data_IF_280766905323
#
_entry.id   IF_280766905323
#
_cell.length_a   1.000
_cell.length_b   1.000
_cell.length_c   1.000
_cell.angle_alpha   90.00
_cell.angle_beta   90.00
_cell.angle_gamma   90.00
#
_symmetry.space_group_name_H-M   'P 1'
#
loop_
_entity.id
_entity.type
_entity.pdbx_description
1 polymer ?
#
# COMPACT_ATOMS: atom_id res chain seq x y z
N UNK A 1 17.40 3.78 -19.94
CA UNK A 1 16.99 4.58 -19.23
C UNK A 1 17.02 4.72 -18.05
N UNK A 2 17.46 5.72 -16.93
CA UNK A 2 16.76 5.62 -15.46
C UNK A 2 15.77 6.17 -15.65
N UNK A 3 14.72 5.85 -15.35
CA UNK A 3 13.44 5.54 -14.82
C UNK A 3 13.08 6.91 -13.16
N UNK A 4 12.75 7.94 -13.43
CA UNK A 4 12.61 8.60 -12.48
C UNK A 4 11.32 9.18 -12.03
N UNK A 5 11.04 9.19 -10.71
CA UNK A 5 10.38 9.60 -9.96
C UNK A 5 9.75 11.16 -10.21
N UNK A 6 8.85 11.70 -10.80
CA UNK A 6 8.10 13.21 -10.87
C UNK A 6 7.52 13.73 -9.18
N UNK A 7 8.05 14.85 -8.38
CA UNK A 7 7.04 15.24 -7.62
C UNK A 7 5.70 15.83 -8.74
N UNK A 8 4.67 15.45 -7.89
CA UNK A 8 3.52 15.89 -8.05
C UNK A 8 2.51 16.41 -6.95
N UNK A 9 1.48 17.24 -7.48
CA UNK A 9 0.52 17.70 -6.17
C UNK A 9 -0.91 17.01 -6.32
N UNK A 10 -1.94 16.50 -5.74
CA UNK A 10 -3.08 15.79 -6.71
C UNK A 10 -3.73 16.53 -5.30
N UNK A 11 -5.44 17.22 -5.84
CA UNK A 11 -5.91 17.57 -5.03
C UNK A 11 -6.58 16.20 -4.29
N UNK A 12 -6.54 16.73 -2.63
CA UNK A 12 -7.09 15.82 -1.98
C UNK A 12 -8.28 16.08 -1.17
N UNK A 13 -9.21 15.54 -0.42
CA UNK A 13 -10.11 16.20 0.37
C UNK A 13 -9.80 17.22 0.91
N UNK A 14 -8.92 17.15 1.92
CA UNK A 14 -8.42 18.40 2.72
C UNK A 14 -7.27 20.26 1.97
N UNK A 15 -7.37 19.21 0.95
CA UNK A 15 -5.73 20.49 -0.15
C UNK A 15 -4.78 19.34 -0.46
N UNK A 16 -4.27 19.99 -1.15
CA UNK A 16 -2.99 18.99 -1.91
C UNK A 16 -2.54 18.13 -1.13
N UNK A 17 -1.89 16.97 -2.05
CA UNK A 17 -1.41 15.99 -1.56
C UNK A 17 0.10 15.86 -2.16
N UNK A 18 1.00 15.60 -1.13
CA UNK A 18 2.10 15.17 -1.70
C UNK A 18 2.70 14.35 -2.11
N UNK A 19 3.10 13.78 -3.58
CA UNK A 19 3.49 12.59 -4.36
C UNK A 19 4.59 12.50 -5.17
N UNK A 20 5.02 11.26 -5.16
CA UNK A 20 5.90 10.80 -6.36
C UNK A 20 5.22 9.85 -7.44
N UNK A 21 5.24 10.27 -8.37
CA UNK A 21 4.75 9.45 -9.78
C UNK A 21 5.71 9.11 -10.54
N UNK A 22 5.66 7.82 -11.01
CA UNK A 22 6.35 7.30 -12.23
C UNK A 22 6.19 6.67 -13.14
N UNK A 23 5.72 7.03 -14.25
CA UNK A 23 5.20 6.42 -15.44
C UNK A 23 6.34 5.44 -15.91
N UNK A 24 5.52 4.50 -17.25
CA UNK A 24 6.12 3.44 -17.54
C UNK A 24 6.00 3.01 -18.86
N UNK A 25 6.33 3.13 -20.15
CA UNK A 25 6.55 3.39 -21.40
C UNK A 25 5.51 2.26 -21.97
N UNK A 26 5.74 1.19 -21.44
CA UNK A 26 4.94 0.04 -21.74
C UNK A 26 3.91 -0.66 -20.23
N UNK A 27 3.34 -0.23 -19.95
CA UNK A 27 2.93 -0.11 -18.82
C UNK A 27 1.66 -1.86 -18.61
N UNK A 28 2.16 -2.82 -17.45
CA UNK A 28 1.18 -3.38 -17.09
C UNK A 28 0.05 -3.35 -16.02
N UNK A 29 0.09 -2.28 -15.66
CA UNK A 29 -1.02 -2.18 -14.68
C UNK A 29 -0.13 -1.09 -13.80
N UNK A 30 -1.18 -0.34 -12.85
CA UNK A 30 -0.96 0.74 -11.58
C UNK A 30 -0.53 -0.29 -10.33
N UNK A 31 0.40 0.78 -9.79
CA UNK A 31 0.78 0.63 -8.21
C UNK A 31 0.69 1.51 -7.28
N UNK A 32 -0.14 1.53 -6.21
CA UNK A 32 -0.42 2.65 -4.91
C UNK A 32 0.27 2.15 -3.76
N UNK A 33 0.93 3.02 -3.36
CA UNK A 33 1.73 2.54 -1.94
C UNK A 33 1.22 3.14 -0.91
N UNK A 34 1.23 2.77 0.13
CA UNK A 34 0.20 3.52 1.67
C UNK A 34 1.56 3.27 2.57
N UNK A 35 1.97 4.79 3.02
CA UNK A 35 2.64 4.98 3.99
C UNK A 35 2.77 4.41 5.60
N UNK A 36 3.16 4.04 6.30
CA UNK A 36 3.24 3.67 7.58
C UNK A 36 2.89 5.18 8.68
N UNK A 37 2.47 5.27 9.44
CA UNK A 37 2.15 5.56 10.58
C UNK A 37 2.38 7.26 10.72
N UNK A 38 1.66 8.38 9.90
CA UNK A 38 2.45 9.73 9.82
C UNK A 38 2.35 10.38 11.74
N UNK A 39 1.44 9.53 12.62
CA UNK A 39 2.22 9.76 14.09
C UNK A 39 3.58 9.37 14.50
N UNK A 40 4.18 8.73 14.22
CA UNK A 40 5.09 8.24 14.28
C UNK A 40 6.30 8.23 13.28
N UNK A 41 6.11 9.61 12.41
CA UNK A 41 6.70 10.02 11.33
C UNK A 41 6.97 9.07 10.33
N UNK A 42 6.08 8.36 9.89
CA UNK A 42 5.44 7.77 8.76
C UNK A 42 5.40 8.74 7.84
N UNK A 43 6.54 8.30 6.51
CA UNK A 43 6.26 9.33 5.22
C UNK A 43 6.03 8.59 3.75
N UNK A 44 5.88 9.28 2.97
CA UNK A 44 6.18 7.99 1.92
C UNK A 44 7.59 7.58 1.43
N UNK A 45 8.58 8.89 2.17
CA UNK A 45 10.41 8.34 1.86
C UNK A 45 10.35 7.19 2.71
N UNK A 46 9.72 6.55 3.30
CA UNK A 46 10.23 5.00 4.25
C UNK A 46 10.83 4.59 3.51
N UNK A 47 11.68 3.35 4.18
CA UNK A 47 12.70 2.42 3.63
C UNK A 47 11.71 1.40 2.95
N UNK A 48 10.74 0.74 3.52
CA UNK A 48 10.07 -0.12 3.15
C UNK A 48 8.97 0.50 2.30
N UNK A 49 8.45 1.41 2.27
CA UNK A 49 7.46 2.01 1.07
C UNK A 49 8.70 2.35 -0.48
N UNK A 50 9.96 3.14 -0.08
CA UNK A 50 10.35 2.90 -1.14
C UNK A 50 11.23 1.57 -1.66
N UNK A 51 11.05 0.47 -1.19
CA UNK A 51 11.48 -0.99 -1.77
C UNK A 51 9.96 -1.64 -2.34
N UNK A 52 8.70 -1.49 -1.81
CA UNK A 52 7.88 -1.88 -2.57
C UNK A 52 7.64 -0.45 -3.71
N UNK A 53 7.43 0.65 -3.87
CA UNK A 53 7.76 1.20 -4.93
C UNK A 53 8.59 0.72 -6.31
N UNK A 54 10.12 0.65 -6.11
CA UNK A 54 10.93 -0.04 -7.04
C UNK A 54 10.75 -1.62 -7.35
N UNK A 55 10.06 -2.44 -6.36
CA UNK A 55 9.78 -3.28 -7.17
C UNK A 55 8.46 -3.40 -7.94
N UNK A 56 7.61 -2.55 -7.71
CA UNK A 56 6.38 -2.32 -8.41
C UNK A 56 7.06 -1.62 -9.99
N UNK A 57 7.83 -0.77 -10.05
CA UNK A 57 8.67 -0.34 -11.11
C UNK A 57 9.45 -1.59 -11.64
N UNK A 58 10.09 -2.39 -11.36
CA UNK A 58 10.70 -3.52 -11.77
C UNK A 58 9.54 -4.48 -12.27
N UNK A 59 8.52 -4.64 -11.59
CA UNK A 59 7.85 -5.70 -12.30
C UNK A 59 6.62 -4.89 -13.49
N UNK A 60 6.81 -3.76 -13.88
CA UNK A 60 6.62 -2.69 -15.22
C UNK A 60 5.28 -1.98 -15.12
N UNK A 61 5.14 -1.82 -13.62
CA UNK A 61 4.10 -1.02 -13.42
C UNK A 61 4.24 0.54 -13.19
N UNK A 62 3.62 1.49 -13.46
CA UNK A 62 3.35 2.59 -13.59
C UNK A 62 2.97 2.72 -11.54
N UNK A 63 4.00 3.26 -10.64
CA UNK A 63 3.64 3.77 -9.38
C UNK A 63 2.89 5.11 -9.10
N UNK A 64 2.68 4.88 -7.79
CA UNK A 64 2.65 6.38 -7.00
C UNK A 64 2.41 6.24 -5.74
N UNK A 65 3.49 7.02 -4.74
CA UNK A 65 3.24 6.62 -3.72
C UNK A 65 3.07 8.52 -3.34
N UNK A 66 2.59 8.60 -1.90
CA UNK A 66 2.19 9.76 -1.94
C UNK A 66 2.33 9.91 0.07
N UNK A 67 1.78 11.48 0.47
CA UNK A 67 1.87 11.40 1.47
C UNK A 67 0.44 12.10 1.97
N UNK A 68 -0.04 11.31 3.18
CA UNK A 68 -1.03 11.53 3.62
C UNK A 68 -1.24 13.14 4.50
N UNK A 69 -2.71 13.33 4.42
CA UNK A 69 -2.94 14.30 5.02
C UNK A 69 -1.83 15.06 6.14
N UNK A 70 -1.32 16.35 6.24
CA UNK A 70 -0.43 16.35 7.46
C UNK A 70 0.92 15.81 7.02
N UNK A 71 1.20 15.29 6.11
CA UNK A 71 2.49 14.83 6.10
C UNK A 71 3.12 15.08 5.05
N UNK A 72 4.67 15.92 5.61
CA UNK A 72 5.20 16.60 4.29
C UNK A 72 5.04 17.96 3.83
N UNK A 73 4.34 17.74 2.67
CA UNK A 73 3.73 19.13 2.12
C UNK A 73 2.25 19.16 1.66
N UNK A 74 1.73 18.01 2.33
CA UNK A 74 0.85 17.67 2.11
C UNK A 74 -0.18 18.56 3.07
N UNK A 75 -1.73 18.99 2.54
CA UNK A 75 -2.52 19.81 3.65
C UNK A 75 -3.13 19.30 4.62
N UNK A 76 -3.63 20.09 5.61
CA UNK A 76 -4.52 18.91 6.38
C UNK A 76 -3.90 18.60 7.60
N UNK A 77 -4.62 17.75 8.38
CA UNK A 77 -3.86 17.18 9.59
C UNK A 77 -4.31 16.13 9.68
N UNK A 78 -3.50 15.05 10.52
CA UNK A 78 -3.42 13.61 10.93
C UNK A 78 -5.08 13.14 11.47
N UNK A 79 -5.57 12.26 10.91
CA UNK A 79 -7.05 12.10 11.15
C UNK A 79 -6.91 10.39 12.09
N UNK A 80 -6.28 9.44 11.29
CA UNK A 80 -5.88 8.59 11.92
C UNK A 80 -6.94 7.54 12.36
N UNK A 81 -7.84 7.62 11.14
CA UNK A 81 -9.12 6.54 10.68
C UNK A 81 -9.34 6.99 9.20
N UNK A 82 -10.77 7.19 8.68
CA UNK A 82 -11.08 7.12 7.49
C UNK A 82 -10.45 8.29 6.51
N UNK A 83 -10.00 9.43 7.06
CA UNK A 83 -9.18 10.73 6.72
C UNK A 83 -7.69 10.27 5.75
N UNK A 84 -7.29 9.36 6.27
CA UNK A 84 -6.43 8.96 5.36
C UNK A 84 -6.55 7.88 3.97
N UNK A 85 -7.78 7.47 4.54
CA UNK A 85 -8.09 5.96 3.45
C UNK A 85 -8.97 7.18 2.50
N UNK A 86 -9.45 8.36 2.99
CA UNK A 86 -9.78 9.27 2.09
C UNK A 86 -9.01 9.91 1.11
N UNK A 87 -7.99 10.19 1.29
CA UNK A 87 -6.69 10.41 0.61
C UNK A 87 -6.25 9.47 -0.44
N UNK A 88 -6.04 7.99 0.25
CA UNK A 88 -5.92 7.22 -0.64
C UNK A 88 -6.68 7.14 -2.22
N UNK A 89 -8.13 7.20 -1.49
CA UNK A 89 -8.68 7.01 -3.13
C UNK A 89 -8.18 8.12 -3.49
N UNK A 90 -8.62 9.42 -3.08
CA UNK A 90 -8.45 10.59 -4.79
C UNK A 90 -6.81 10.06 -5.12
N UNK A 91 -5.46 9.44 -4.37
CA UNK A 91 -4.91 9.23 -5.20
C UNK A 91 -4.88 7.98 -6.26
N UNK A 92 -5.82 7.37 -5.78
CA UNK A 92 -6.49 5.96 -6.85
C UNK A 92 -7.08 6.82 -7.78
N UNK A 93 -7.77 7.80 -7.61
CA UNK A 93 -8.74 8.40 -8.63
C UNK A 93 -7.89 9.30 -9.58
N UNK A 94 -6.28 10.20 -9.40
CA UNK A 94 -5.69 10.55 -9.67
C UNK A 94 -5.08 9.39 -10.99
N UNK A 95 -4.27 8.51 -10.48
CA UNK A 95 -4.11 7.38 -10.74
C UNK A 95 -5.11 7.11 -12.27
N UNK A 96 -6.33 6.70 -12.03
CA UNK A 96 -7.20 6.39 -12.47
C UNK A 96 -7.94 7.32 -13.87
N UNK A 97 -7.70 8.55 -13.27
CA UNK A 97 -8.11 9.32 -14.57
C UNK A 97 -7.17 9.33 -15.39
N UNK A 98 -5.39 9.69 -15.38
CA UNK A 98 -4.62 9.51 -16.32
C UNK A 98 -4.88 7.91 -17.16
N UNK A 99 -4.75 6.75 -16.62
CA UNK A 99 -4.75 5.35 -16.81
C UNK A 99 -6.21 4.86 -16.46
N UNK A 100 -7.39 4.93 -17.56
CA UNK A 100 -8.61 4.60 -17.43
C UNK A 100 -8.87 2.85 -17.15
N UNK A 101 -7.61 2.27 -17.80
CA UNK A 101 -8.09 0.71 -18.13
C UNK A 101 -7.30 -0.72 -17.96
N UNK A 102 -6.07 0.58 -17.08
CA UNK A 102 -4.99 -0.23 -16.36
C UNK A 102 -5.28 -0.80 -15.02
N UNK A 103 -5.15 -2.52 -15.05
CA UNK A 103 -5.75 -2.62 -13.28
C UNK A 103 -4.47 -1.97 -12.42
N UNK A 104 -5.12 -2.03 -10.60
CA UNK A 104 -3.98 -1.42 -9.75
C UNK A 104 -4.13 -2.34 -8.91
N UNK A 105 -2.63 -2.48 -8.46
CA UNK A 105 -2.37 -3.13 -7.60
C UNK A 105 -2.20 -1.73 -6.25
N UNK A 106 -2.50 -2.71 -5.03
CA UNK A 106 -2.24 -1.96 -3.69
C UNK A 106 -1.75 -2.60 -2.85
N UNK A 107 -0.30 -1.65 -2.33
CA UNK A 107 0.56 -2.13 -1.55
C UNK A 107 0.37 -0.74 -0.20
N UNK A 108 0.22 -1.93 1.01
CA UNK A 108 0.42 -1.19 2.27
C UNK A 108 1.24 -1.83 3.20
N UNK A 109 2.32 -0.51 3.71
CA UNK A 109 3.06 -0.59 4.96
C UNK A 109 2.65 -0.17 6.30
N UNK A 110 2.80 -0.96 7.10
CA UNK A 110 2.11 -0.98 8.89
C UNK A 110 0.47 -0.47 8.99
N UNK A 111 0.41 0.72 9.21
CA UNK A 111 -0.71 1.42 9.42
C UNK A 111 -1.10 1.69 7.52
N UNK A 112 -0.21 1.64 6.83
CA UNK A 112 -0.59 1.91 5.26
C UNK A 112 -1.24 0.13 4.33
N UNK A 113 -1.11 -0.43 5.57
CA UNK A 113 -1.57 -1.91 5.37
C UNK A 113 -3.34 -1.77 5.34
N UNK A 114 -3.31 -1.40 6.82
CA UNK A 114 -4.98 -0.87 6.71
C UNK A 114 -5.49 0.00 5.57
N UNK A 115 -4.78 0.87 5.46
CA UNK A 115 -4.99 2.14 4.39
C UNK A 115 -5.53 1.49 3.08
N UNK A 116 -4.68 0.51 2.66
CA UNK A 116 -4.51 -0.10 1.17
C UNK A 116 -5.73 -1.10 1.52
N UNK A 117 -5.86 -1.98 2.37
CA UNK A 117 -7.07 -3.09 2.63
C UNK A 117 -8.62 -2.19 2.60
N UNK A 118 -8.45 -0.86 3.08
CA UNK A 118 -9.57 -0.19 3.36
C UNK A 118 -10.15 0.49 1.66
N UNK A 119 -9.36 0.79 1.06
CA UNK A 119 -9.12 1.62 0.01
C UNK A 119 -9.78 0.39 -1.16
N UNK A 120 -9.09 -0.79 -1.03
CA UNK A 120 -9.95 -2.00 -2.07
C UNK A 120 -10.96 -2.27 -1.90
N UNK A 121 -11.38 -2.64 -0.42
CA UNK A 121 -12.65 -2.88 -0.49
C UNK A 121 -13.81 -1.61 -1.04
N UNK A 122 -13.13 -0.21 -0.88
CA UNK A 122 -14.16 1.27 -1.31
C UNK A 122 -13.95 0.94 -3.20
N UNK A 123 -12.74 0.60 -3.51
CA UNK A 123 -12.82 0.40 -5.50
C UNK A 123 -13.34 -0.36 -5.73
N UNK A 124 -13.15 -1.67 -5.14
CA UNK A 124 -13.70 -3.13 -5.74
C UNK A 124 -15.59 -2.88 -5.60
N UNK A 125 -16.13 -1.87 -4.36
CA UNK A 125 -17.70 -1.58 -4.02
C UNK A 125 -17.88 -0.52 -5.45
N UNK A 126 -16.79 0.27 -6.16
CA UNK A 126 -17.08 0.99 -6.87
C UNK A 126 -16.89 0.64 -8.56
N UNK A 127 -16.77 -1.22 -8.42
CA UNK A 127 -16.16 -1.57 -9.94
C UNK A 127 -15.06 -1.50 -10.67
N UNK A 128 -14.06 -0.96 -9.69
CA UNK A 128 -12.29 -0.69 -10.39
C UNK A 128 -12.31 -1.93 -10.19
N UNK A 129 -11.46 -2.10 -11.13
CA UNK A 129 -10.16 -3.49 -11.71
C UNK A 129 -8.90 -3.43 -10.46
N UNK A 130 -9.02 -4.27 -9.28
CA UNK A 130 -7.99 -4.46 -8.72
C UNK A 130 -7.23 -5.80 -9.12
N UNK A 131 -6.14 -5.69 -8.68
CA UNK A 131 -4.92 -6.53 -9.49
C UNK A 131 -4.32 -7.43 -8.51
N UNK A 132 -4.51 -7.24 -7.37
CA UNK A 132 -3.47 -7.35 -6.38
C UNK A 132 -3.77 -6.08 -4.84
N UNK A 133 -3.77 -6.83 -3.75
CA UNK A 133 -3.98 -6.26 -2.88
C UNK A 133 -2.66 -7.17 -1.85
N UNK A 134 -1.41 -6.31 -1.44
CA UNK A 134 -0.23 -6.49 -0.18
C UNK A 134 -0.88 -6.14 0.88
N UNK A 135 -0.58 -6.44 2.30
CA UNK A 135 -0.54 -6.15 3.42
C UNK A 135 0.81 -6.37 4.16
N UNK A 136 1.80 -5.52 4.08
CA UNK A 136 3.14 -5.38 4.59
C UNK A 136 3.29 -5.48 6.12
N UNK A 137 3.20 -6.21 7.12
CA UNK A 137 3.68 -5.91 8.79
C UNK A 137 2.26 -5.09 9.16
N UNK A 138 1.36 -5.27 8.20
CA UNK A 138 -0.11 -4.51 8.25
C UNK A 138 -0.97 -4.19 10.19
N UNK A 139 -1.32 -2.98 10.06
CA UNK A 139 -1.92 -2.59 10.83
C UNK A 139 -3.56 -3.21 11.53
N UNK A 140 -3.69 -4.34 11.11
CA UNK A 140 -4.94 -5.48 11.59
C UNK A 140 -6.10 -4.62 12.40
N UNK A 141 -5.11 -5.07 13.21
CA UNK A 141 -6.01 -4.65 14.48
C UNK A 141 -7.05 -3.40 13.96
N UNK A 142 -6.76 -2.49 13.48
CA UNK A 142 -7.33 -1.22 13.11
C UNK A 142 -8.65 -1.72 12.02
N UNK A 143 -8.85 -2.86 11.17
CA UNK A 143 -10.00 -3.34 10.23
C UNK A 143 -10.76 -4.07 12.04
N UNK A 144 -12.07 -3.05 11.26
CA UNK A 144 -13.09 -3.57 12.25
C UNK A 144 -13.79 -4.84 11.51
N UNK A 145 -14.74 -5.40 11.89
CA UNK A 145 -15.82 -6.22 11.64
C UNK A 145 -16.86 -5.86 10.32
N UNK A 146 -17.26 -4.55 10.27
CA UNK A 146 -17.92 -3.91 9.76
C UNK A 146 -17.27 -3.47 8.33
N UNK A 147 -15.33 -3.20 8.22
CA UNK A 147 -14.65 -3.08 7.43
C UNK A 147 -14.86 -4.09 6.31
N UNK A 148 -14.49 -3.80 4.81
CA UNK A 148 -14.86 -4.60 3.89
C UNK A 148 -13.79 -4.92 2.99
N UNK A 149 -13.26 -6.18 2.70
CA UNK A 149 -12.12 -6.14 2.10
C UNK A 149 -12.33 -6.41 0.52
N UNK A 150 -11.23 -6.37 -0.49
CA UNK A 150 -11.92 -6.76 -1.87
C UNK A 150 -11.15 -8.23 -1.50
N UNK A 151 -12.77 -9.02 -2.29
CA UNK A 151 -12.74 -10.15 -2.38
C UNK A 151 -12.29 -10.51 -4.15
N UNK A 152 -12.48 -9.63 -5.27
CA UNK A 152 -12.37 -10.27 -6.15
C UNK A 152 -10.39 -10.47 -7.16
N UNK A 153 -9.79 -10.16 -6.04
CA UNK A 153 -8.36 -9.76 -6.35
C UNK A 153 -7.34 -10.69 -5.38
N UNK A 154 -6.16 -11.58 -6.45
CA UNK A 154 -5.15 -11.93 -5.10
C UNK A 154 -5.28 -10.95 -3.20
N UNK A 155 -5.00 -12.01 -2.38
CA UNK A 155 -4.70 -10.83 -1.28
C UNK A 155 -3.30 -11.77 -0.59
N UNK A 156 -1.88 -10.86 -0.08
CA UNK A 156 -0.86 -11.43 -0.05
C UNK A 156 -0.50 -10.56 1.44
N UNK A 157 -0.37 -11.32 2.74
CA UNK A 157 0.28 -10.81 3.74
C UNK A 157 1.31 -11.48 4.10
N UNK A 158 2.30 -10.15 4.43
CA UNK A 158 3.72 -10.36 4.94
C UNK A 158 3.87 -10.21 6.26
N UNK A 159 4.92 -10.62 7.31
CA UNK A 159 4.74 -10.61 8.12
C UNK A 159 6.08 -10.90 8.82
N UNK A 160 6.63 -10.24 9.57
CA UNK A 160 8.03 -10.07 9.94
C UNK A 160 7.91 -11.05 10.94
N UNK A 161 8.60 -11.99 11.48
CA UNK A 161 8.46 -13.49 12.38
C UNK A 161 8.60 -12.17 13.83
N UNK A 162 9.48 -11.20 13.85
CA UNK A 162 10.00 -10.80 14.99
C UNK A 162 9.52 -9.06 14.91
N UNK A 163 8.59 -8.98 14.46
CA UNK A 163 7.78 -7.34 14.87
C UNK A 163 7.86 -7.01 16.08
N UNK A 164 8.41 -6.16 16.48
CA UNK A 164 8.36 -5.39 17.89
C UNK A 164 7.66 -4.35 17.74
N UNK A 165 6.40 -3.90 16.42
CA UNK A 165 5.32 -2.75 16.63
C UNK A 165 3.98 -3.68 16.32
N UNK A 166 4.13 -4.25 15.49
CA UNK A 166 2.70 -5.33 14.94
C UNK A 166 2.91 -6.57 15.49
N UNK A 167 2.19 -6.86 16.55
CA UNK A 167 2.67 -8.65 17.51
C UNK A 167 2.15 -9.22 16.28
N UNK A 168 3.28 -10.44 15.75
CA UNK A 168 2.83 -11.43 14.58
C UNK A 168 1.73 -12.18 14.99
N UNK A 169 1.32 -12.30 15.92
CA UNK A 169 0.28 -13.31 16.48
C UNK A 169 -1.02 -12.42 16.33
N UNK A 170 -1.17 -11.13 16.72
CA UNK A 170 -2.00 -10.85 16.40
C UNK A 170 -2.34 -11.24 14.97
N UNK A 171 -1.64 -10.72 13.89
CA UNK A 171 -1.70 -10.79 12.32
C UNK A 171 -2.33 -12.55 11.77
N UNK A 172 -1.15 -12.79 12.68
CA UNK A 172 -1.66 -14.81 12.36
C UNK A 172 -3.04 -15.07 12.57
N UNK A 173 -3.95 -14.44 14.16
CA UNK A 173 -4.93 -14.83 14.21
C UNK A 173 -6.18 -13.89 13.47
N UNK A 174 -5.93 -13.14 12.73
CA UNK A 174 -6.50 -12.48 11.76
C UNK A 174 -6.43 -13.04 10.59
N UNK A 175 -5.55 -13.48 10.36
CA UNK A 175 -5.52 -14.16 8.56
C UNK A 175 -6.02 -15.39 8.98
N UNK A 176 -5.94 -16.48 10.49
CA UNK A 176 -6.81 -17.28 10.39
C UNK A 176 -8.53 -17.37 10.42
N UNK A 177 -8.68 -16.44 10.75
CA UNK A 177 -10.17 -16.24 11.07
C UNK A 177 -10.49 -15.32 9.48
N UNK A 178 -10.03 -15.53 8.65
CA UNK A 178 -10.26 -14.72 7.17
C UNK A 178 -10.90 -15.62 6.53
N UNK A 179 -12.10 -15.62 6.11
CA UNK A 179 -12.50 -16.77 5.41
C UNK A 179 -12.35 -16.22 4.16
N UNK A 180 -12.02 -15.46 3.41
CA UNK A 180 -11.54 -15.41 1.93
C UNK A 180 -10.06 -16.14 1.74
N UNK A 181 -9.93 -16.85 0.39
CA UNK A 181 -8.43 -16.79 0.00
C UNK A 181 -7.30 -15.91 0.16
N UNK A 182 -6.43 -16.48 0.46
CA UNK A 182 -4.95 -15.08 1.00
C UNK A 182 -4.24 -15.84 0.96
N UNK A 183 -2.94 -15.13 1.45
CA UNK A 183 -1.49 -16.35 1.14
C UNK A 183 -1.10 -15.19 2.39
N UNK A 184 -0.33 -15.87 3.78
CA UNK A 184 0.03 -15.27 4.62
C UNK A 184 2.04 -16.43 4.84
N UNK A 185 2.52 -14.78 4.10
CA UNK A 185 4.14 -15.30 4.32
C UNK A 185 4.77 -14.81 5.80
N UNK A 186 5.51 -15.36 6.18
CA UNK A 186 6.74 -15.21 7.32
C UNK A 186 8.02 -14.71 7.19
N UNK A 187 8.61 -13.72 7.14
CA UNK A 187 9.59 -13.61 7.24
C UNK A 187 10.45 -13.80 8.84
N UNK A 188 11.74 -15.07 8.84
CA UNK A 188 12.28 -14.93 9.81
C UNK A 188 12.97 -13.83 9.91
N UNK A 189 13.55 -13.85 11.20
CA UNK A 189 14.82 -12.81 11.74
C UNK A 189 14.52 -11.95 11.18
N UNK A 190 13.16 -11.35 11.19
CA UNK A 190 12.87 -9.98 10.75
C UNK A 190 12.40 -8.91 11.24
N UNK A 191 12.58 -7.99 11.67
CA UNK A 191 11.52 -6.75 12.41
C UNK A 191 10.80 -5.77 11.66
N UNK A 192 10.05 -5.03 12.50
CA UNK A 192 9.04 -4.10 11.79
C UNK A 192 9.31 -3.78 10.39
N UNK A 193 10.42 -3.04 10.36
CA UNK A 193 11.01 -1.74 9.51
C UNK A 193 12.05 -2.26 8.27
N UNK A 194 12.02 -4.01 8.34
CA UNK A 194 12.47 -5.14 7.20
C UNK A 194 14.31 -4.77 7.38
N UNK A 195 14.66 -3.96 8.47
CA UNK A 195 15.88 -3.96 8.62
C UNK A 195 17.19 -5.04 8.32
N UNK A 196 17.78 -4.81 7.17
CA UNK A 196 18.56 -5.93 6.54
C UNK A 196 17.94 -7.02 6.02
N UNK A 197 16.27 -7.01 5.52
CA UNK A 197 15.38 -7.52 4.98
C UNK A 197 14.99 -7.16 3.87
N UNK A 198 15.08 -6.27 3.34
CA UNK A 198 14.52 -5.40 2.40
C UNK A 198 14.74 -5.90 0.69
N UNK A 199 15.40 -6.83 0.59
CA UNK A 199 16.13 -7.93 -0.43
C UNK A 199 15.12 -8.76 -0.37
N UNK A 200 14.52 -9.34 0.85
CA UNK A 200 13.94 -10.51 1.29
C UNK A 200 12.34 -10.69 1.09
N UNK A 201 12.04 -8.69 1.07
CA UNK A 201 10.72 -7.98 0.84
C UNK A 201 10.47 -8.46 -0.52
N UNK A 202 11.27 -7.65 -1.11
CA UNK A 202 11.41 -7.46 -2.92
C UNK A 202 11.12 -9.08 -3.72
N UNK A 203 12.13 -10.04 -3.02
CA UNK A 203 12.38 -11.38 -3.58
C UNK A 203 10.75 -12.13 -3.72
N UNK A 204 9.74 -11.75 -2.39
CA UNK A 204 8.36 -12.02 -1.86
C UNK A 204 7.43 -11.06 -2.83
N UNK A 205 7.32 -10.16 -3.16
CA UNK A 205 6.18 -9.27 -3.31
C UNK A 205 7.09 -9.31 -5.41
N UNK A 206 8.03 -9.43 -5.94
CA UNK A 206 8.13 -9.16 -7.55
C UNK A 206 7.42 -10.47 -8.03
N UNK A 207 7.85 -11.81 -7.92
CA UNK A 207 7.17 -12.82 -8.29
C UNK A 207 5.60 -12.20 -8.70
N UNK A 208 5.27 -11.93 -7.28
CA UNK A 208 3.49 -11.95 -7.53
C UNK A 208 3.04 -10.48 -8.11
N UNK A 209 3.42 -9.45 -8.62
CA UNK A 209 3.24 -8.57 -9.47
C UNK A 209 3.08 -8.58 -10.88
N UNK A 210 4.02 -10.01 -11.47
CA UNK A 210 4.35 -10.47 -12.54
C UNK A 210 3.13 -11.06 -13.17
N UNK A 211 2.14 -11.95 -12.40
CA UNK A 211 1.51 -12.63 -12.57
C UNK A 211 0.00 -12.07 -13.11
#
# INVERSE_FOLDING_TARGET
LLMRETPVLIDGPVGQLEALYLDHPEPRGLALICHPNPVQGGTMLNKVVSTLQRTARDAGLITLRFNYRGVGASAGTHDMATGEVDDAEEAAAWLREKHPDLPITLLGFSFGGYVAASLGGRLEAKGEKLAHLFMVAAAVMRLRDTDVLPQGCPLTLIQPETDEVVDPQTVYDWSAALKRPHELLKVAECGHFFHGKLTDLKDLVLPRLSN
#
